data_IF_788007966267
#
_entry.id   IF_788007966267
#
_cell.length_a   1.000
_cell.length_b   1.000
_cell.length_c   1.000
_cell.angle_alpha   90.00
_cell.angle_beta   90.00
_cell.angle_gamma   90.00
#
_symmetry.space_group_name_H-M   'P 1'
#
loop_
_entity.id
_entity.type
_entity.pdbx_description
1 polymer ?
#
# COMPACT_ATOMS: atom_id res chain seq x y z
N UNK A 1 17.02 1.65 7.68
CA UNK A 1 17.95 0.08 6.99
C UNK A 1 19.21 1.29 6.12
N UNK A 2 20.88 1.57 6.39
CA UNK A 2 21.32 2.04 5.38
C UNK A 2 21.58 1.24 4.42
N UNK A 3 21.01 1.47 3.17
CA UNK A 3 21.42 1.46 1.54
C UNK A 3 23.29 1.65 1.35
N UNK A 4 23.68 0.90 0.57
CA UNK A 4 25.19 1.10 -0.19
C UNK A 4 24.97 1.33 -1.23
N UNK A 5 25.09 2.40 -1.66
CA UNK A 5 24.98 2.85 -3.22
C UNK A 5 26.07 2.58 -3.69
N UNK A 6 25.86 2.63 -5.40
CA UNK A 6 27.28 1.98 -5.70
C UNK A 6 27.79 4.09 -6.18
N UNK A 7 28.67 3.66 -5.71
CA UNK A 7 29.70 5.33 -5.41
C UNK A 7 29.45 6.02 -6.95
N UNK A 8 29.35 5.10 -7.82
CA UNK A 8 29.80 5.45 -9.62
C UNK A 8 28.76 5.63 -10.20
N UNK A 9 27.39 4.99 -9.91
CA UNK A 9 26.13 5.30 -10.66
C UNK A 9 25.05 5.76 -9.36
N UNK A 10 25.28 5.71 -8.33
CA UNK A 10 23.96 5.99 -7.48
C UNK A 10 22.91 4.87 -7.27
N UNK A 11 23.49 3.80 -7.96
CA UNK A 11 21.90 2.66 -7.87
C UNK A 11 22.16 1.66 -6.58
N UNK A 12 21.59 1.12 -6.07
CA UNK A 12 21.57 0.65 -4.87
C UNK A 12 21.69 -0.96 -5.11
N UNK A 13 22.34 -1.80 -4.39
CA UNK A 13 22.82 -2.73 -4.96
C UNK A 13 21.76 -3.67 -4.03
N UNK A 14 21.18 -4.64 -5.14
CA UNK A 14 20.21 -5.62 -4.55
C UNK A 14 20.96 -6.58 -3.62
N UNK A 15 20.27 -6.28 -2.59
CA UNK A 15 20.76 -7.28 -1.19
C UNK A 15 19.48 -8.52 -0.87
N UNK A 16 20.41 -9.83 -2.04
CA UNK A 16 20.02 -10.67 -1.23
C UNK A 16 20.30 -12.00 -0.05
N UNK A 17 19.33 -12.55 0.26
CA UNK A 17 19.63 -13.88 1.35
C UNK A 17 18.91 -14.95 0.78
N UNK A 18 18.91 -15.81 1.34
CA UNK A 18 18.51 -17.26 1.46
C UNK A 18 17.94 -17.34 2.75
N UNK A 19 16.35 -17.29 2.95
CA UNK A 19 15.93 -17.70 4.74
C UNK A 19 15.17 -19.22 4.20
N UNK A 20 14.96 -19.34 5.18
CA UNK A 20 14.20 -20.63 5.85
C UNK A 20 12.97 -20.13 6.61
N UNK A 21 11.70 -19.93 5.88
CA UNK A 21 10.69 -19.21 6.65
C UNK A 21 10.57 -20.31 8.21
N UNK A 22 10.17 -21.85 7.96
CA UNK A 22 10.21 -22.43 8.70
C UNK A 22 10.46 -23.55 8.36
N UNK A 23 10.77 -24.62 9.51
CA UNK A 23 11.33 -25.71 9.23
C UNK A 23 11.07 -26.95 8.22
N UNK A 24 9.76 -26.55 8.18
CA UNK A 24 8.57 -27.61 7.28
C UNK A 24 8.71 -27.00 5.89
N UNK A 25 9.13 -25.64 5.47
CA UNK A 25 8.33 -24.77 4.35
C UNK A 25 10.27 -25.56 3.85
N UNK A 26 9.92 -24.95 2.17
CA UNK A 26 10.72 -25.05 1.24
C UNK A 26 11.94 -23.74 1.49
N UNK A 27 13.20 -23.40 1.54
CA UNK A 27 14.03 -22.47 1.83
C UNK A 27 13.66 -21.56 0.22
N UNK A 28 13.59 -20.37 0.79
CA UNK A 28 13.13 -19.49 0.23
C UNK A 28 14.34 -18.22 -0.28
N UNK A 29 14.86 -17.30 -1.55
CA UNK A 29 15.83 -16.43 -1.64
C UNK A 29 14.87 -14.88 -1.29
N UNK A 30 15.52 -13.77 -1.34
CA UNK A 30 14.67 -12.99 -1.37
C UNK A 30 15.41 -12.06 -1.34
N UNK A 31 15.10 -10.88 -2.03
CA UNK A 31 15.88 -9.44 -1.96
C UNK A 31 14.99 -8.06 -1.23
N UNK A 32 16.24 -7.78 -0.05
CA UNK A 32 15.95 -7.26 0.55
C UNK A 32 15.51 -5.60 0.22
N UNK A 33 16.43 -5.35 -1.07
CA UNK A 33 15.81 -4.43 -1.24
C UNK A 33 14.77 -3.94 -2.53
N UNK A 34 14.31 -5.10 -3.41
CA UNK A 34 13.66 -4.81 -4.42
C UNK A 34 12.44 -5.71 -4.07
N UNK A 35 12.33 -6.83 -3.13
CA UNK A 35 11.78 -7.56 -2.67
C UNK A 35 10.68 -8.44 -3.03
N UNK A 36 11.54 -9.17 -4.13
CA UNK A 36 11.47 -10.44 -4.98
C UNK A 36 12.08 -10.99 -3.82
N UNK A 37 11.27 -12.70 -3.91
CA UNK A 37 10.91 -13.98 -3.65
C UNK A 37 10.77 -14.68 -3.92
N UNK A 38 11.31 -16.25 -4.24
CA UNK A 38 11.70 -16.80 -4.98
C UNK A 38 12.10 -18.06 -4.09
N UNK A 39 11.24 -18.83 -4.34
CA UNK A 39 10.72 -20.71 -3.66
C UNK A 39 11.71 -21.66 -4.20
N UNK A 40 12.91 -21.94 -3.63
CA UNK A 40 13.32 -23.68 -3.84
C UNK A 40 12.63 -24.58 -4.40
N UNK A 41 12.57 -24.70 -5.77
CA UNK A 41 11.18 -25.95 -6.04
C UNK A 41 11.55 -27.59 -5.22
N UNK A 42 10.62 -28.06 -4.54
CA UNK A 42 10.60 -29.20 -3.90
C UNK A 42 11.40 -30.13 -5.12
N UNK A 43 12.42 -31.15 -3.90
CA UNK A 43 12.74 -31.18 -2.80
C UNK A 43 13.75 -29.59 -2.15
N UNK A 44 13.61 -28.89 -2.59
CA UNK A 44 14.71 -27.77 -2.35
C UNK A 44 15.46 -27.65 -1.26
N UNK A 45 16.61 -26.88 -1.71
CA UNK A 45 17.20 -26.90 -0.50
C UNK A 45 17.81 -25.60 0.02
N UNK A 46 18.60 -25.22 0.72
CA UNK A 46 19.21 -23.76 0.85
C UNK A 46 20.59 -23.72 -0.20
N UNK A 47 21.28 -24.27 -0.72
CA UNK A 47 22.12 -24.09 -2.13
C UNK A 47 21.11 -23.52 -3.24
N UNK A 48 20.09 -23.99 -3.53
CA UNK A 48 19.16 -23.80 -4.43
C UNK A 48 18.56 -22.32 -4.21
N UNK A 49 18.19 -22.17 -2.94
CA UNK A 49 17.48 -20.86 -2.60
C UNK A 49 18.87 -19.91 -2.32
N UNK A 50 19.95 -20.03 -2.46
CA UNK A 50 21.13 -19.42 -2.92
C UNK A 50 21.71 -18.50 -4.25
N UNK A 51 21.17 -19.96 -5.09
CA UNK A 51 21.51 -20.00 -6.44
C UNK A 51 20.47 -18.94 -6.90
N UNK A 52 19.49 -19.04 -6.52
CA UNK A 52 18.32 -18.48 -6.96
C UNK A 52 18.81 -16.82 -6.86
N UNK A 53 18.99 -16.52 -5.67
CA UNK A 53 19.57 -15.36 -4.66
C UNK A 53 20.74 -14.84 -5.22
N UNK A 54 21.40 -15.61 -6.01
CA UNK A 54 22.62 -14.75 -6.90
C UNK A 54 22.64 -14.48 -8.30
N UNK A 55 21.00 -14.96 -8.83
CA UNK A 55 20.71 -14.82 -9.88
C UNK A 55 20.26 -14.10 -10.07
N UNK A 56 19.34 -13.86 -9.06
CA UNK A 56 19.05 -12.26 -9.07
C UNK A 56 19.54 -11.04 -9.19
N UNK A 57 21.06 -11.31 -8.43
CA UNK A 57 21.69 -10.09 -8.45
C UNK A 57 22.54 -9.67 -10.27
N UNK A 58 22.48 -10.34 -11.15
CA UNK A 58 22.34 -10.50 -12.40
C UNK A 58 21.48 -9.48 -13.04
N UNK A 59 20.41 -9.33 -12.76
CA UNK A 59 19.19 -8.66 -12.88
C UNK A 59 19.79 -7.09 -13.34
N UNK A 60 19.20 -6.34 -14.39
CA UNK A 60 19.70 -5.06 -14.82
C UNK A 60 19.57 -3.84 -13.74
N UNK A 61 19.92 -3.62 -13.28
CA UNK A 61 19.88 -2.03 -12.36
C UNK A 61 19.03 -0.84 -12.74
N UNK A 62 18.47 -1.32 -13.86
CA UNK A 62 17.88 -0.23 -14.72
C UNK A 62 16.53 -0.07 -14.88
N UNK A 63 15.94 -1.24 -14.04
CA UNK A 63 14.55 -1.33 -13.36
C UNK A 63 14.19 -0.04 -12.12
N UNK A 64 12.86 0.59 -12.19
CA UNK A 64 13.01 1.20 -11.11
C UNK A 64 12.94 0.23 -9.73
N UNK A 65 13.66 0.66 -8.68
CA UNK A 65 13.48 0.09 -7.87
C UNK A 65 13.25 0.68 -6.49
N UNK A 66 12.36 0.44 -5.86
CA UNK A 66 11.30 0.81 -4.99
C UNK A 66 12.03 0.48 -3.94
N UNK A 67 12.72 1.18 -3.04
CA UNK A 67 12.65 1.11 -1.91
C UNK A 67 11.56 1.04 -0.33
N UNK A 68 11.57 -0.42 0.02
CA UNK A 68 10.17 -0.03 0.64
C UNK A 68 10.47 -0.62 2.66
N UNK A 69 9.70 0.18 3.35
CA UNK A 69 9.83 0.06 4.71
C UNK A 69 8.36 -0.14 5.12
N UNK A 70 7.88 -1.03 6.41
CA UNK A 70 7.00 -0.95 6.87
C UNK A 70 7.16 -1.04 8.45
N UNK A 71 5.97 -0.06 8.94
CA UNK A 71 5.80 -0.02 10.33
C UNK A 71 4.30 -0.20 10.67
N UNK A 72 4.28 -0.60 11.55
CA UNK A 72 3.09 -0.19 12.43
C UNK A 72 3.07 -0.94 13.64
N UNK A 73 1.93 -0.68 14.50
CA UNK A 73 2.39 -0.15 15.60
C UNK A 73 0.40 -0.48 16.31
N UNK A 74 0.41 -1.08 17.29
CA UNK A 74 -1.44 -1.74 17.86
C UNK A 74 -2.07 -0.12 18.96
N UNK A 75 -1.11 0.50 19.12
CA UNK A 75 -1.38 1.75 19.75
C UNK A 75 -2.01 0.97 21.24
N UNK A 76 -3.13 2.32 21.21
CA UNK A 76 -4.16 2.12 22.80
C UNK A 76 -4.87 0.97 22.09
N UNK A 77 -5.12 0.55 21.18
CA UNK A 77 -5.98 -1.00 21.02
C UNK A 77 -5.88 -1.82 21.31
N UNK A 78 -6.38 -3.18 21.36
CA UNK A 78 -6.77 -4.13 22.21
C UNK A 78 -6.25 -5.10 20.89
N UNK A 79 -6.26 -5.04 19.75
CA UNK A 79 -6.11 -5.39 18.26
C UNK A 79 -5.11 -4.51 17.44
N UNK A 80 -4.50 -4.93 16.46
CA UNK A 80 -4.18 -4.38 15.99
C UNK A 80 -4.74 -4.70 14.42
N UNK A 81 -5.35 -3.73 14.17
CA UNK A 81 -6.58 -3.96 12.55
C UNK A 81 -5.99 -3.17 11.35
N UNK A 82 -4.82 -2.75 11.42
CA UNK A 82 -4.31 -2.85 10.22
C UNK A 82 -3.22 -3.85 9.57
N UNK A 83 -3.50 -3.84 8.35
CA UNK A 83 -2.23 -4.59 7.41
C UNK A 83 -1.33 -3.94 6.45
N UNK A 84 -0.67 -4.19 5.74
CA UNK A 84 0.20 -3.91 4.48
C UNK A 84 0.71 -4.75 4.00
N UNK A 85 0.52 -5.00 3.07
CA UNK A 85 1.09 -5.95 1.77
C UNK A 85 2.02 -5.49 0.56
N UNK A 86 2.42 -5.94 0.30
CA UNK A 86 3.61 -5.62 -0.76
C UNK A 86 3.71 -6.82 -1.77
N UNK A 87 3.52 -6.89 -2.97
CA UNK A 87 4.17 -7.83 -3.77
C UNK A 87 4.79 -6.92 -4.93
N UNK A 88 5.53 -7.89 -5.66
CA UNK A 88 7.14 -7.69 -6.42
C UNK A 88 7.02 -9.17 -7.26
N UNK A 89 6.48 -8.34 -9.19
CA UNK A 89 6.46 -9.81 -9.46
C UNK A 89 7.94 -10.42 -9.60
N UNK A 90 8.15 -11.60 -9.37
CA UNK A 90 9.34 -12.38 -8.70
C UNK A 90 10.48 -12.86 -10.53
N UNK A 91 9.49 -13.41 -11.47
CA UNK A 91 9.49 -13.01 -12.72
C UNK A 91 10.06 -12.19 -13.90
N UNK A 92 9.18 -11.06 -13.90
CA UNK A 92 9.54 -10.43 -14.59
C UNK A 92 10.26 -8.72 -13.69
N UNK A 93 9.75 -8.84 -12.59
CA UNK A 93 10.18 -7.36 -12.02
C UNK A 93 9.45 -6.24 -12.76
N UNK A 94 8.24 -6.48 -13.28
CA UNK A 94 7.36 -5.47 -13.97
C UNK A 94 6.27 -4.78 -13.22
N UNK A 95 5.82 -5.62 -12.31
CA UNK A 95 4.88 -4.88 -11.24
C UNK A 95 5.27 -4.96 -10.19
N UNK A 96 4.97 -3.79 -9.15
CA UNK A 96 5.53 -3.60 -8.29
C UNK A 96 4.10 -2.92 -7.44
N UNK A 97 3.37 -3.30 -6.32
CA UNK A 97 2.30 -3.17 -5.80
C UNK A 97 2.68 -2.69 -4.01
N UNK A 98 1.94 -2.11 -3.40
CA UNK A 98 1.51 -1.86 -2.01
C UNK A 98 0.21 -1.78 -1.60
N UNK A 99 -0.32 -2.53 -0.89
CA UNK A 99 -1.22 -1.83 0.09
C UNK A 99 -1.01 -1.10 1.31
N UNK A 100 -2.24 -0.63 1.84
CA UNK A 100 -2.42 -0.32 3.72
C UNK A 100 -3.94 -0.58 3.63
N UNK A 101 -5.01 -1.32 4.25
CA UNK A 101 -5.58 -1.09 4.67
C UNK A 101 -5.70 -1.43 6.38
N UNK A 102 -6.50 -0.39 7.13
CA UNK A 102 -7.28 -0.62 8.58
C UNK A 102 -8.42 -0.73 8.05
N UNK A 103 -8.80 -1.97 9.46
CA UNK A 103 -9.77 -2.87 9.82
C UNK A 103 -10.55 -2.13 10.67
N UNK A 104 -11.96 -2.25 10.30
CA UNK A 104 -13.10 -1.06 10.98
C UNK A 104 -13.56 -1.88 12.42
N UNK A 105 -12.82 -1.80 13.26
CA UNK A 105 -13.46 -2.07 14.73
C UNK A 105 -12.25 -2.06 15.76
N UNK A 106 -12.04 -3.12 16.77
CA UNK A 106 -10.98 -3.34 17.62
C UNK A 106 -11.41 -5.00 17.94
N UNK A 107 -11.47 -5.84 17.05
CA UNK A 107 -11.52 -7.06 17.65
C UNK A 107 -10.64 -7.77 16.58
N UNK A 108 -10.73 -8.99 16.69
CA UNK A 108 -9.32 -9.92 15.36
C UNK A 108 -10.17 -10.08 14.35
N UNK A 109 -11.75 -10.29 14.13
CA UNK A 109 -12.42 -10.19 12.55
C UNK A 109 -12.02 -8.68 12.08
N UNK A 110 -11.67 -7.97 11.95
CA UNK A 110 -11.42 -6.81 11.76
C UNK A 110 -10.29 -6.68 11.46
N UNK A 111 -8.96 -6.79 12.20
CA UNK A 111 -7.81 -7.15 11.68
C UNK A 111 -7.41 -8.47 10.81
N UNK A 112 -8.32 -9.36 10.69
CA UNK A 112 -8.57 -10.10 9.53
C UNK A 112 -8.68 -9.56 8.43
N UNK A 113 -10.07 -8.85 8.05
CA UNK A 113 -11.07 -8.45 7.12
C UNK A 113 -9.65 -7.66 6.52
N UNK A 114 -8.97 -6.39 7.37
CA UNK A 114 -7.77 -5.93 6.52
C UNK A 114 -6.75 -6.26 5.86
N UNK A 115 -6.33 -7.65 6.71
CA UNK A 115 -5.59 -8.38 6.08
C UNK A 115 -5.79 -9.29 4.85
N UNK A 116 -7.41 -9.79 4.54
CA UNK A 116 -7.53 -10.43 3.48
C UNK A 116 -7.64 -9.02 2.42
N UNK A 117 -8.01 -8.26 2.95
CA UNK A 117 -8.57 -6.65 1.33
C UNK A 117 -6.96 -6.90 1.14
N UNK A 118 -6.08 -6.01 2.05
CA UNK A 118 -4.53 -5.66 1.74
C UNK A 118 -3.42 -6.97 0.78
N UNK A 119 -3.62 -8.10 1.04
CA UNK A 119 -3.16 -9.58 0.85
C UNK A 119 -3.78 -9.34 -0.65
N UNK A 120 -5.38 -9.63 -1.06
CA UNK A 120 -5.61 -9.89 -2.22
C UNK A 120 -5.53 -8.72 -3.21
N UNK A 121 -5.55 -7.22 -2.68
CA UNK A 121 -5.60 -6.09 -3.84
C UNK A 121 -4.18 -6.41 -4.46
N UNK A 122 -2.53 -6.64 -3.83
CA UNK A 122 -1.41 -6.86 -4.22
C UNK A 122 -1.18 -8.01 -5.15
N UNK A 123 -2.15 -8.92 -5.20
CA UNK A 123 -2.19 -10.00 -5.86
C UNK A 123 -2.93 -9.88 -7.14
N UNK A 124 -4.01 -8.96 -7.09
CA UNK A 124 -5.05 -8.55 -8.04
C UNK A 124 -4.61 -8.04 -9.79
N UNK A 125 -3.36 -8.90 -10.09
CA UNK A 125 -2.44 -8.70 -11.28
C UNK A 125 -3.53 -8.77 -12.26
N UNK A 126 -3.30 -8.49 -13.92
CA UNK A 126 -3.63 -8.90 -14.90
C UNK A 126 -2.77 -8.90 -16.32
N UNK A 127 -1.70 -10.24 -16.44
CA UNK A 127 -0.80 -9.88 -16.90
C UNK A 127 0.68 -8.70 -16.15
N UNK A 128 0.97 -8.21 -17.20
CA UNK A 128 2.52 -7.40 -16.67
C UNK A 128 1.88 -6.11 -16.16
N UNK A 129 0.77 -6.17 -15.56
CA UNK A 129 0.31 -4.66 -14.94
C UNK A 129 -1.03 -5.12 -13.45
N UNK A 130 -0.76 -4.14 -12.82
CA UNK A 130 -1.85 -3.85 -11.78
C UNK A 130 -2.36 -2.87 -11.63
N UNK A 131 -3.49 -2.77 -11.93
CA UNK A 131 -4.74 -1.72 -11.65
C UNK A 131 -5.03 -1.25 -10.52
N UNK A 132 -4.59 -0.01 -9.63
CA UNK A 132 -5.04 -0.02 -8.38
C UNK A 132 -6.36 -0.16 -8.33
N UNK A 133 -7.08 0.16 -9.01
CA UNK A 133 -9.05 0.52 -8.71
C UNK A 133 -9.46 -0.94 -9.02
N UNK A 134 -9.08 -1.64 -10.04
CA UNK A 134 -9.49 -3.44 -10.43
C UNK A 134 -8.60 -4.17 -9.07
N UNK A 135 -7.89 -3.47 -7.83
CA UNK A 135 -7.33 -4.11 -7.30
C UNK A 135 -7.61 -4.36 -5.29
N UNK A 136 -8.29 -2.69 -5.45
CA UNK A 136 -9.76 -2.53 -4.23
C UNK A 136 -11.06 -3.40 -4.42
N UNK A 137 -11.34 -3.59 -6.25
CA UNK A 137 -12.91 -4.05 -6.52
C UNK A 137 -12.72 -5.52 -6.52
N UNK A 138 -10.97 -6.16 -6.88
CA UNK A 138 -10.76 -7.49 -6.17
C UNK A 138 -10.97 -8.05 -4.80
N UNK A 139 -10.39 -6.65 -3.78
CA UNK A 139 -10.26 -7.28 -1.98
C UNK A 139 -11.95 -7.02 -1.96
N UNK A 140 -12.85 -6.25 -2.29
CA UNK A 140 -13.92 -6.39 -2.04
C UNK A 140 -15.43 -7.89 -2.51
N UNK A 141 -14.70 -8.32 -3.51
CA UNK A 141 -15.19 -9.39 -4.00
C UNK A 141 -14.71 -10.16 -3.25
N UNK A 142 -13.21 -10.60 -2.74
CA UNK A 142 -12.75 -11.54 -1.61
C UNK A 142 -13.41 -11.23 -0.42
N UNK A 143 -13.85 -10.40 0.17
CA UNK A 143 -14.29 -10.28 1.20
C UNK A 143 -15.75 -10.88 1.50
N UNK A 144 -16.45 -10.27 0.20
CA UNK A 144 -17.63 -11.01 0.15
C UNK A 144 -17.75 -12.43 0.16
N UNK A 145 -17.07 -12.82 -0.70
CA UNK A 145 -16.78 -14.48 -0.88
C UNK A 145 -16.74 -15.25 -0.02
N UNK A 146 -15.78 -14.87 0.86
CA UNK A 146 -15.58 -15.04 2.22
C UNK A 146 -16.61 -15.23 3.18
N UNK A 147 -17.76 -14.26 2.99
CA UNK A 147 -18.84 -13.68 3.80
C UNK A 147 -18.28 -13.36 5.10
N UNK A 148 -16.96 -12.29 4.94
CA UNK A 148 -16.57 -11.69 6.51
C UNK A 148 -17.64 -10.70 6.38
N UNK A 149 -17.96 -10.30 8.05
CA UNK A 149 -19.00 -9.03 8.44
C UNK A 149 -18.02 -8.01 8.43
N UNK A 150 -16.96 -8.35 8.97
CA UNK A 150 -16.02 -6.80 9.55
C UNK A 150 -15.97 -6.61 8.31
N UNK A 151 -15.38 -5.33 7.79
CA UNK A 151 -14.90 -4.73 6.69
C UNK A 151 -13.31 -3.72 7.40
N UNK A 152 -13.05 -2.85 5.98
CA UNK A 152 -11.50 -2.32 6.36
C UNK A 152 -11.81 -0.96 5.42
N UNK A 153 -10.92 0.22 5.63
CA UNK A 153 -10.45 1.31 4.77
C UNK A 153 -9.37 0.69 3.56
N UNK A 154 -8.73 1.09 3.10
CA UNK A 154 -7.51 0.77 2.15
C UNK A 154 -7.20 1.65 1.06
N UNK A 155 -5.55 2.22 1.44
CA UNK A 155 -5.07 2.64 -0.08
C UNK A 155 -4.27 1.45 -0.67
N UNK A 156 -4.00 1.85 -1.74
CA UNK A 156 -4.01 0.58 -2.69
C UNK A 156 -2.90 1.50 -3.96
N UNK A 157 -1.41 1.43 -4.28
CA UNK A 157 -0.20 2.23 -4.92
C UNK A 157 -0.05 0.58 -5.92
N UNK A 158 0.65 0.92 -7.06
CA UNK A 158 1.02 0.07 -7.86
C UNK A 158 1.90 1.18 -8.74
N UNK A 159 3.65 0.62 -9.10
CA UNK A 159 4.42 1.20 -10.13
C UNK A 159 3.62 1.25 -11.11
N UNK A 160 4.07 2.76 -12.19
CA UNK A 160 3.70 2.87 -13.27
C UNK A 160 4.49 1.51 -14.52
N UNK A 161 3.50 1.06 -15.31
CA UNK A 161 4.04 -0.11 -16.08
C UNK A 161 4.64 0.51 -17.15
N UNK A 162 6.29 0.40 -17.57
CA UNK A 162 7.16 1.13 -18.41
C UNK A 162 7.68 2.59 -18.49
N UNK A 163 7.48 3.50 -16.86
CA UNK A 163 7.36 4.43 -16.94
C UNK A 163 8.20 4.72 -15.58
N UNK A 164 8.13 5.95 -15.16
CA UNK A 164 8.58 6.37 -13.56
C UNK A 164 7.20 6.59 -13.24
N UNK A 165 6.92 6.50 -11.24
CA UNK A 165 6.32 6.90 -10.59
C UNK A 165 5.02 5.78 -10.63
N UNK A 166 3.99 6.11 -9.65
CA UNK A 166 3.07 5.01 -9.61
C UNK A 166 1.46 5.80 -9.68
N UNK A 167 0.33 4.64 -9.61
CA UNK A 167 -0.60 4.91 -9.80
C UNK A 167 -1.26 4.54 -8.33
N UNK A 168 -2.14 5.62 -7.98
CA UNK A 168 -3.29 4.70 -6.39
C UNK A 168 -4.27 5.03 -6.29
N UNK A 169 -5.25 4.14 -5.35
CA UNK A 169 -6.46 3.83 -5.61
C UNK A 169 -6.87 3.93 -4.19
N UNK A 170 -7.96 4.19 -3.65
CA UNK A 170 -8.07 4.46 -2.01
C UNK A 170 -10.14 4.21 -1.69
N UNK A 171 -10.26 3.85 -1.16
CA UNK A 171 -10.98 3.92 -0.34
C UNK A 171 -11.23 4.18 1.39
N UNK A 172 -11.92 5.08 1.92
CA UNK A 172 -12.27 5.54 3.33
C UNK A 172 -10.86 7.02 4.00
N UNK A 173 -10.20 6.51 4.80
CA UNK A 173 -9.47 7.59 5.25
C UNK A 173 -8.38 7.14 5.53
N UNK A 174 -7.63 5.88 4.59
CA UNK A 174 -6.27 5.51 4.77
C UNK A 174 -5.88 6.33 3.58
N UNK A 175 -4.09 7.55 3.60
CA UNK A 175 -3.87 8.05 3.11
C UNK A 175 -2.30 7.87 2.01
N UNK A 176 -2.37 8.48 0.95
CA UNK A 176 -0.82 8.41 0.11
C UNK A 176 -0.45 9.74 -0.07
N UNK A 177 1.12 9.57 0.40
CA UNK A 177 1.61 10.76 0.29
C UNK A 177 2.98 10.90 -0.86
N UNK A 178 3.14 11.28 -1.47
CA UNK A 178 4.00 11.98 -1.92
C UNK A 178 5.48 12.82 -1.60
N UNK A 179 6.24 12.32 -1.18
CA UNK A 179 7.29 13.47 -0.27
C UNK A 179 8.87 13.75 -2.01
N UNK A 180 8.54 15.03 -2.08
CA UNK A 180 9.44 15.17 -3.10
C UNK A 180 9.94 17.23 -3.02
N UNK A 181 11.08 17.08 -3.39
CA UNK A 181 11.94 18.31 -3.40
C UNK A 181 11.55 19.04 -1.95
N UNK A 182 11.50 18.59 -0.99
CA UNK A 182 11.45 18.45 0.97
C UNK A 182 9.97 18.73 0.58
N UNK A 183 8.97 18.57 0.15
CA UNK A 183 7.54 18.68 0.19
C UNK A 183 6.79 17.55 0.52
N UNK A 184 5.86 17.40 1.11
CA UNK A 184 5.02 16.06 1.29
C UNK A 184 3.50 16.37 1.09
N UNK A 185 3.12 15.87 0.23
CA UNK A 185 2.02 16.37 -0.68
C UNK A 185 1.22 15.08 -0.77
N UNK A 186 -0.52 15.18 -0.25
CA UNK A 186 -0.95 14.58 -0.05
C UNK A 186 -1.88 14.33 -1.36
N UNK A 187 -1.78 12.64 -2.25
CA UNK A 187 -2.55 12.48 -2.83
C UNK A 187 -3.96 11.76 -2.94
N UNK A 188 -4.13 11.77 -1.81
CA UNK A 188 -5.82 11.38 -1.42
C UNK A 188 -6.73 12.15 -0.80
N UNK A 189 -7.83 12.13 -1.20
CA UNK A 189 -9.23 13.25 -0.08
C UNK A 189 -9.91 12.02 0.57
N UNK A 190 -9.90 12.43 1.68
CA UNK A 190 -10.64 10.67 2.50
C UNK A 190 -11.57 11.00 2.12
N UNK A 191 -12.70 9.52 2.16
CA UNK A 191 -13.75 9.61 2.27
C UNK A 191 -14.75 9.55 3.25
N UNK A 192 -14.39 10.28 4.08
CA UNK A 192 -15.05 10.80 5.45
C UNK A 192 -16.19 12.14 5.51
N UNK A 193 -17.03 12.09 6.69
CA UNK A 193 -18.29 12.49 6.47
C UNK A 193 -17.46 14.22 6.84
N UNK A 194 -16.27 14.51 7.17
CA UNK A 194 -15.65 15.28 7.89
C UNK A 194 -15.31 16.08 6.04
N UNK A 195 -14.66 15.81 5.45
CA UNK A 195 -14.41 15.95 4.14
C UNK A 195 -15.14 15.98 3.16
N UNK A 196 -16.33 15.38 3.28
CA UNK A 196 -17.71 15.66 2.06
C UNK A 196 -18.48 17.11 3.18
N UNK A 197 -18.23 17.50 4.45
CA UNK A 197 -18.61 18.53 5.03
C UNK A 197 -17.73 19.73 4.78
N UNK A 198 -16.62 19.67 4.58
CA UNK A 198 -15.49 20.31 3.74
C UNK A 198 -15.78 20.56 2.66
N UNK A 199 -16.26 19.52 1.54
CA UNK A 199 -16.49 20.05 0.51
C UNK A 199 -17.78 20.68 0.46
N UNK A 200 -18.84 20.36 1.10
CA UNK A 200 -20.09 21.05 0.58
C UNK A 200 -20.09 22.65 1.48
N UNK A 201 -19.08 22.60 2.50
CA UNK A 201 -18.70 24.36 2.57
C UNK A 201 -17.83 25.22 1.80
N UNK A 202 -17.01 24.44 0.91
CA UNK A 202 -16.40 25.51 -0.18
C UNK A 202 -16.87 25.94 -0.79
N UNK A 203 -18.47 24.89 -1.41
CA UNK A 203 -19.36 25.05 -2.29
C UNK A 203 -20.22 26.49 -1.78
N UNK A 204 -20.89 25.99 -0.86
CA UNK A 204 -22.00 26.67 -0.43
C UNK A 204 -21.78 28.21 0.31
N UNK A 205 -20.69 28.45 0.83
CA UNK A 205 -19.75 29.31 1.86
C UNK A 205 -18.49 29.67 1.92
N UNK A 206 -18.25 29.74 0.04
CA UNK A 206 -16.97 30.47 -0.83
C UNK A 206 -16.71 31.54 -0.21
N UNK A 207 -17.81 32.36 0.32
CA UNK A 207 -17.28 33.78 0.49
C UNK A 207 -17.42 34.26 1.95
N UNK A 208 -17.09 32.88 3.03
CA UNK A 208 -16.91 33.38 4.40
C UNK A 208 -15.56 32.88 4.77
N UNK A 209 -14.99 33.73 5.68
CA UNK A 209 -13.22 33.25 6.31
C UNK A 209 -13.64 32.09 6.99
N UNK A 210 -14.59 31.64 7.65
CA UNK A 210 -14.59 30.78 8.81
C UNK A 210 -15.95 29.66 8.09
N UNK A 211 -15.28 28.43 8.52
CA UNK A 211 -17.08 27.57 8.31
C UNK A 211 -18.19 27.72 9.40
N UNK A 212 -19.22 27.77 9.34
CA UNK A 212 -20.47 27.76 10.63
C UNK A 212 -20.32 27.12 11.63
N UNK A 213 -20.26 28.08 12.80
CA UNK A 213 -19.88 27.32 14.47
C UNK A 213 -20.44 25.99 14.48
N UNK A 214 -21.68 25.51 14.27
CA UNK A 214 -21.90 24.02 14.30
C UNK A 214 -21.42 23.37 13.81
N UNK A 215 -20.96 23.28 11.79
CA UNK A 215 -20.25 22.62 11.22
C UNK A 215 -18.47 22.33 12.04
N UNK A 216 -17.86 23.09 12.38
CA UNK A 216 -16.68 23.45 13.39
C UNK A 216 -16.37 22.73 14.28
N UNK A 217 -17.67 22.61 14.94
CA UNK A 217 -17.82 21.89 16.35
C UNK A 217 -18.13 20.34 16.21
N UNK A 218 -18.26 20.13 14.84
CA UNK A 218 -19.13 18.55 15.05
C UNK A 218 -17.54 17.44 14.00
N UNK A 219 -16.61 18.64 13.14
CA UNK A 219 -15.61 18.14 12.22
C UNK A 219 -14.87 17.21 12.78
N UNK A 220 -14.05 16.93 14.45
CA UNK A 220 -13.11 16.45 14.74
C UNK A 220 -13.80 15.03 14.49
N UNK A 221 -15.28 15.01 15.40
CA UNK A 221 -15.71 13.37 14.83
C UNK A 221 -16.08 13.04 13.77
N UNK A 222 -16.43 13.74 12.99
CA UNK A 222 -16.51 13.53 11.49
C UNK A 222 -15.25 12.71 10.82
N UNK A 223 -14.39 13.08 11.31
CA UNK A 223 -13.14 12.88 10.58
C UNK A 223 -12.77 11.20 10.51
N UNK A 224 -13.10 10.30 11.51
CA UNK A 224 -13.08 9.33 11.91
C UNK A 224 -14.51 8.37 11.09
N UNK A 225 -15.58 9.09 10.50
CA UNK A 225 -16.67 8.40 10.48
C UNK A 225 -16.92 8.05 8.29
N UNK A 226 -15.73 7.41 8.41
CA UNK A 226 -16.10 6.48 7.21
C UNK A 226 -17.09 6.95 6.07
N UNK A 227 -17.40 7.28 4.86
CA UNK A 227 -18.41 7.18 3.98
C UNK A 227 -18.54 5.80 2.99
N UNK A 228 -17.57 5.27 2.32
CA UNK A 228 -16.85 4.15 1.35
C UNK A 228 -15.74 3.67 2.27
N UNK A 229 -15.96 2.38 2.49
CA UNK A 229 -14.89 1.00 2.88
C UNK A 229 -14.63 0.05 1.44
N UNK A 230 -14.10 -1.59 1.95
CA UNK A 230 -13.79 -1.73 0.88
C UNK A 230 -15.02 -2.62 0.68
N UNK A 231 -16.06 -3.25 1.34
CA UNK A 231 -17.14 -3.59 1.08
C UNK A 231 -18.11 -3.17 0.49
N UNK A 232 -18.22 -1.57 0.22
CA UNK A 232 -19.00 -0.74 -0.28
C UNK A 232 -18.45 -0.04 -1.47
N UNK A 233 -17.29 -0.52 -2.03
CA UNK A 233 -16.32 0.14 -3.24
C UNK A 233 -17.04 -0.46 -4.45
N UNK A 234 -17.28 0.67 -5.41
CA UNK A 234 -17.92 0.41 -6.67
C UNK A 234 -16.49 1.39 -7.22
N UNK A 235 -16.49 0.87 -9.06
CA UNK A 235 -15.82 1.69 -9.94
C UNK A 235 -15.71 3.52 -9.89
N UNK A 236 -17.19 4.25 -9.24
CA UNK A 236 -17.62 5.39 -9.43
C UNK A 236 -17.05 6.38 -8.30
N UNK A 237 -16.73 5.29 -7.20
CA UNK A 237 -16.34 5.50 -5.82
C UNK A 237 -14.83 5.75 -5.06
N UNK A 238 -14.55 5.36 -6.03
CA UNK A 238 -12.91 4.56 -5.42
C UNK A 238 -12.07 6.03 -6.11
N UNK A 239 -11.66 6.42 -5.29
CA UNK A 239 -10.40 7.39 -4.93
C UNK A 239 -9.53 7.12 -6.37
N UNK A 240 -9.25 7.79 -6.93
CA UNK A 240 -7.68 7.50 -7.84
C UNK A 240 -6.81 8.78 -7.85
N UNK A 241 -5.32 8.29 -8.13
CA UNK A 241 -4.36 9.55 -8.47
C UNK A 241 -3.42 9.08 -8.88
N UNK A 242 -2.02 9.55 -9.33
CA UNK A 242 -0.73 8.96 -10.04
C UNK A 242 0.01 10.05 -9.86
N UNK A 243 1.56 9.56 -9.98
CA UNK A 243 2.58 10.53 -10.30
C UNK A 243 3.47 10.05 -11.34
N UNK A 244 3.86 11.27 -12.07
CA UNK A 244 4.95 10.87 -13.30
C UNK A 244 6.12 10.79 -12.74
N UNK A 245 6.22 10.86 -11.31
CA UNK A 245 8.12 10.66 -10.85
C UNK A 245 7.48 9.90 -9.73
N UNK A 246 8.99 9.36 -9.58
CA UNK A 246 9.41 8.76 -8.49
C UNK A 246 10.66 6.90 -9.38
N UNK A 247 10.22 6.00 -8.71
CA UNK A 247 11.44 5.00 -9.70
C UNK A 247 13.01 5.40 -9.34
N UNK A 248 13.13 6.14 -10.35
CA UNK A 248 14.37 6.94 -10.71
C UNK A 248 14.46 7.99 -10.42
N UNK A 249 13.80 8.92 -9.60
CA UNK A 249 13.75 10.41 -9.22
C UNK A 249 13.80 10.05 -7.79
N UNK A 250 13.86 10.42 -6.38
CA UNK A 250 14.12 9.87 -4.93
C UNK A 250 12.91 10.38 -4.57
N UNK A 251 11.94 10.46 -5.13
CA UNK A 251 10.24 10.20 -4.73
C UNK A 251 9.75 9.18 -3.50
N UNK A 252 9.25 9.54 -2.60
CA UNK A 252 9.26 8.47 -1.52
C UNK A 252 7.45 8.63 -1.64
N UNK A 253 6.50 7.56 -2.18
CA UNK A 253 5.40 7.24 -1.76
C UNK A 253 5.96 6.54 -0.09
N UNK A 254 4.72 7.58 0.55
CA UNK A 254 4.20 6.82 1.72
C UNK A 254 2.87 6.58 1.97
N UNK A 255 2.52 5.66 2.32
CA UNK A 255 1.09 5.34 2.48
C UNK A 255 0.98 4.96 4.18
N UNK A 256 -0.08 5.58 4.65
CA UNK A 256 -0.51 6.12 6.25
C UNK A 256 -1.54 5.89 6.61
N UNK A 257 -2.32 4.91 7.27
CA UNK A 257 -3.04 5.09 8.74
C UNK A 257 -3.25 6.13 9.25
N UNK A 258 -4.03 6.73 9.54
CA UNK A 258 -4.33 8.04 10.46
C UNK A 258 -4.56 7.57 11.72
N UNK A 259 -3.31 7.63 12.02
CA UNK A 259 -3.14 7.74 14.28
C UNK A 259 -3.67 9.14 14.62
N UNK A 260 -5.18 9.30 14.41
CA UNK A 260 -5.24 10.76 15.05
C UNK A 260 -5.28 11.03 16.21
N UNK A 261 -4.38 10.70 17.34
CA UNK A 261 -4.06 11.27 18.38
C UNK A 261 -5.37 12.40 19.09
N UNK A 262 -6.08 11.52 20.17
CA UNK A 262 -7.63 12.56 20.82
C UNK A 262 -7.47 14.13 21.25
#
# INVERSE_FOLDING_TARGET
MLHVLRATTGQALHKVAAVQPRPDEPPRALCGLCGWTETAAPPGNHAEARALARQHLERPAARPVFHRSRASLTGDRRVNADHAAVFVDDVTGEVTAWAVADGIGDNPDAAHAARVAASTAVHARYGSRLDPAGAVLAARNELARRELVEDAVMVVAAARAGGDGYELAWVGDCRGYEFRDNRLNQLTTDHTVAEEARAWLREAYSHHEAAPGWCSHHLPRWEHMVTTTVATATASVIGRAGTEHGGRDNATALLVDQVVTP
#
